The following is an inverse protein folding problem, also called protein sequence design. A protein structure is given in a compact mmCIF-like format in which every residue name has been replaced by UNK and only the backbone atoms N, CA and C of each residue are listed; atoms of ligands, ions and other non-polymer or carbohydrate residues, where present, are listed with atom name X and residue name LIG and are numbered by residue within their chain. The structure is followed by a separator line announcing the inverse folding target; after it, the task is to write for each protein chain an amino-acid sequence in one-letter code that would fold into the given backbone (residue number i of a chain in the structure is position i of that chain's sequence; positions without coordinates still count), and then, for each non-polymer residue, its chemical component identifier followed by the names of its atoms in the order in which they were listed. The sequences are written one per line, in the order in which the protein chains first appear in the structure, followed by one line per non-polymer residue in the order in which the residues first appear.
data_IF_575683736679
#
_entry.id   IF_575683736679
#
_cell.length_a   1.000
_cell.length_b   1.000
_cell.length_c   1.000
_cell.angle_alpha   90.00
_cell.angle_beta   90.00
_cell.angle_gamma   90.00
#
_symmetry.space_group_name_H-M   'P 1'
#
loop_
_entity.id
_entity.type
_entity.pdbx_description
1 polymer ?
#
# COMPACT_ATOMS: atom_id res chain seq x y z
N UNK A 1 -4.99 58.44 -37.62
CA UNK A 1 -4.66 58.33 -38.66
C UNK A 1 -6.02 57.57 -39.28
N UNK A 2 -6.74 57.06 -39.62
CA UNK A 2 -8.53 56.96 -39.32
C UNK A 2 -8.99 56.09 -40.34
N UNK A 3 -9.73 55.09 -39.70
CA UNK A 3 -10.99 54.23 -40.58
C UNK A 3 -10.14 52.73 -41.63
N UNK A 4 -10.80 51.44 -41.31
CA UNK A 4 -11.26 50.94 -42.25
C UNK A 4 -11.85 49.71 -41.26
N UNK A 5 -13.05 49.62 -40.61
CA UNK A 5 -14.19 48.96 -41.41
C UNK A 5 -14.02 47.73 -42.04
N UNK A 6 -14.99 46.46 -42.38
CA UNK A 6 -16.18 46.15 -41.73
C UNK A 6 -16.02 44.39 -41.37
N UNK A 7 -16.83 43.75 -40.30
CA UNK A 7 -17.81 42.64 -40.55
C UNK A 7 -17.13 41.08 -40.80
N UNK A 8 -17.45 40.16 -39.71
CA UNK A 8 -18.25 39.21 -39.40
C UNK A 8 -18.58 38.06 -40.74
N UNK A 9 -18.32 36.93 -41.07
CA UNK A 9 -19.64 35.67 -41.56
C UNK A 9 -19.39 35.25 -40.62
N UNK A 10 -20.32 34.14 -40.35
CA UNK A 10 -20.59 32.68 -39.48
C UNK A 10 -20.07 31.36 -40.32
N UNK A 11 -20.01 30.28 -39.76
CA UNK A 11 -19.72 29.09 -40.02
C UNK A 11 -19.61 27.59 -39.32
N UNK A 12 -21.10 27.36 -39.29
CA UNK A 12 -21.21 26.06 -38.82
C UNK A 12 -21.05 25.10 -39.57
N UNK A 13 -20.70 23.42 -39.41
CA UNK A 13 -20.12 22.51 -39.83
C UNK A 13 -20.53 21.63 -39.28
N UNK A 14 -21.61 20.43 -39.00
CA UNK A 14 -21.71 18.99 -38.45
C UNK A 14 -21.15 18.44 -39.37
N UNK A 15 -20.47 16.97 -38.66
CA UNK A 15 -19.86 16.19 -39.14
C UNK A 15 -21.16 14.95 -39.49
N UNK A 16 -21.18 14.06 -40.15
CA UNK A 16 -22.16 12.99 -40.59
C UNK A 16 -22.54 11.72 -39.69
N UNK A 17 -23.27 10.86 -39.20
CA UNK A 17 -22.88 9.79 -38.41
C UNK A 17 -22.32 8.90 -40.17
N UNK A 18 -21.79 7.65 -39.34
CA UNK A 18 -21.21 6.91 -40.70
C UNK A 18 -21.10 5.22 -39.65
N UNK A 19 -22.59 4.78 -39.13
CA UNK A 19 -22.72 3.85 -38.63
C UNK A 19 -22.49 2.39 -39.89
N UNK A 20 -21.52 1.80 -39.65
CA UNK A 20 -21.08 0.21 -40.89
C UNK A 20 -21.01 -0.93 -39.68
N UNK A 21 -22.67 -1.67 -39.87
CA UNK A 21 -22.74 -2.75 -39.19
C UNK A 21 -21.97 -3.59 -39.93
N UNK A 22 -21.26 -4.51 -39.46
CA UNK A 22 -21.15 -5.38 -40.38
C UNK A 22 -20.83 -7.17 -39.48
N UNK A 23 -22.22 -7.22 -39.52
CA UNK A 23 -22.69 -8.77 -38.98
C UNK A 23 -22.29 -9.53 -40.71
N UNK A 24 -20.94 -10.63 -39.80
CA UNK A 24 -21.47 -11.85 -40.06
C UNK A 24 -19.80 -12.72 -39.59
N UNK A 25 -20.28 -13.93 -39.41
CA UNK A 25 -20.98 -14.97 -38.88
C UNK A 25 -20.37 -15.66 -37.52
N UNK A 26 -21.29 -15.84 -36.89
CA UNK A 26 -20.52 -17.31 -35.68
C UNK A 26 -20.00 -18.09 -36.33
N UNK A 27 -18.95 -18.98 -36.07
CA UNK A 27 -18.11 -19.82 -35.37
C UNK A 27 -18.47 -20.27 -34.28
N UNK A 28 -18.74 -21.21 -33.98
CA UNK A 28 -19.10 -22.09 -32.62
C UNK A 28 -17.68 -22.19 -31.79
N UNK A 29 -17.86 -21.27 -30.54
CA UNK A 29 -16.74 -21.38 -30.02
C UNK A 29 -16.35 -23.07 -29.48
N UNK A 30 -15.41 -23.52 -30.07
CA UNK A 30 -14.87 -24.62 -29.22
C UNK A 30 -14.66 -24.74 -27.78
N UNK A 31 -15.09 -25.53 -26.84
CA UNK A 31 -14.85 -25.56 -25.59
C UNK A 31 -13.27 -25.60 -24.85
N UNK A 32 -13.15 -24.76 -24.27
CA UNK A 32 -11.16 -24.87 -23.91
C UNK A 32 -11.61 -25.29 -22.27
N UNK A 33 -11.10 -26.47 -22.13
CA UNK A 33 -11.03 -27.41 -20.58
C UNK A 33 -10.65 -26.56 -19.46
N UNK A 34 -11.87 -27.32 -18.11
CA UNK A 34 -11.89 -26.94 -16.97
C UNK A 34 -10.27 -25.67 -16.26
N UNK A 35 -10.73 -24.83 -16.15
CA UNK A 35 -9.44 -23.91 -15.49
C UNK A 35 -10.35 -23.00 -14.90
N UNK A 36 -9.24 -22.85 -13.60
CA UNK A 36 -10.27 -22.46 -12.45
C UNK A 36 -9.91 -20.61 -12.59
N UNK A 37 -10.56 -19.86 -13.53
CA UNK A 37 -10.58 -18.35 -13.93
C UNK A 37 -11.58 -17.83 -12.86
N UNK A 38 -12.26 -18.64 -12.10
CA UNK A 38 -13.28 -17.34 -11.15
C UNK A 38 -12.92 -17.06 -9.88
N UNK A 39 -11.78 -17.36 -9.23
CA UNK A 39 -11.41 -17.48 -8.04
C UNK A 39 -10.82 -15.81 -7.63
N UNK A 40 -10.43 -15.11 -8.47
CA UNK A 40 -9.32 -14.23 -8.83
C UNK A 40 -10.07 -12.37 -8.33
N UNK A 41 -11.33 -12.48 -8.58
CA UNK A 41 -12.28 -11.09 -8.35
C UNK A 41 -12.08 -10.74 -6.49
N UNK A 42 -12.09 -11.51 -5.99
CA UNK A 42 -12.56 -11.82 -3.87
C UNK A 42 -11.11 -11.43 -3.56
N UNK A 43 -10.15 -12.23 -3.79
CA UNK A 43 -8.90 -12.24 -3.26
C UNK A 43 -7.77 -10.72 -3.27
N UNK A 44 -8.81 -9.90 -4.25
CA UNK A 44 -8.05 -8.52 -4.54
C UNK A 44 -7.96 -7.68 -3.66
N UNK A 45 -8.90 -7.60 -3.07
CA UNK A 45 -9.47 -6.03 -2.26
C UNK A 45 -8.77 -6.21 -0.91
N UNK A 46 -8.41 -6.65 0.24
CA UNK A 46 -8.09 -6.36 1.43
C UNK A 46 -6.32 -6.76 1.22
N UNK A 47 -5.78 -7.84 0.10
CA UNK A 47 -4.47 -7.41 0.33
C UNK A 47 -4.03 -6.54 -0.86
N UNK A 48 -4.88 -5.90 -1.68
CA UNK A 48 -4.42 -4.65 -2.35
C UNK A 48 -4.21 -3.63 -1.03
N UNK A 49 -5.09 -3.80 -0.36
CA UNK A 49 -5.38 -2.49 0.65
C UNK A 49 -3.95 -2.86 1.66
N UNK A 50 -3.73 -3.94 1.91
CA UNK A 50 -2.65 -3.94 2.51
C UNK A 50 -1.36 -3.41 1.78
N UNK A 51 -1.26 -4.29 0.81
CA UNK A 51 0.24 -3.81 -0.05
C UNK A 51 0.28 -1.94 -0.01
N UNK A 52 -1.05 -1.35 -0.63
CA UNK A 52 -1.10 0.23 -0.07
C UNK A 52 -0.67 0.73 0.97
N UNK A 53 -1.19 -0.13 2.13
CA UNK A 53 -0.58 0.62 3.34
C UNK A 53 1.10 0.54 3.51
N UNK A 54 1.46 -0.89 3.08
CA UNK A 54 2.79 -1.04 3.37
C UNK A 54 3.47 -0.17 2.83
N UNK A 55 3.03 0.04 1.24
CA UNK A 55 4.02 1.55 0.67
C UNK A 55 4.18 3.00 0.78
N UNK A 56 2.65 3.48 1.57
CA UNK A 56 2.45 4.49 2.30
C UNK A 56 3.38 4.43 3.84
N UNK A 57 3.46 3.75 4.38
CA UNK A 57 4.09 3.69 5.33
C UNK A 57 5.95 3.46 5.00
N UNK A 58 6.24 2.96 4.11
CA UNK A 58 7.11 3.00 3.75
C UNK A 58 7.82 4.56 3.59
N UNK A 59 6.79 5.21 2.02
CA UNK A 59 6.83 6.50 1.98
C UNK A 59 6.92 7.62 2.98
N UNK A 60 6.08 7.52 4.17
CA UNK A 60 6.09 8.05 5.24
C UNK A 60 7.54 7.39 6.52
N UNK A 61 8.08 6.81 5.75
CA UNK A 61 9.41 6.82 6.22
C UNK A 61 10.40 7.79 5.69
N UNK A 62 10.52 8.22 4.84
CA UNK A 62 11.56 9.14 4.11
C UNK A 62 11.78 10.20 5.11
N UNK A 63 10.57 10.31 5.85
CA UNK A 63 10.44 11.79 6.88
C UNK A 63 11.40 11.22 8.38
N UNK A 64 12.12 11.91 8.65
CA UNK A 64 13.07 12.20 9.82
C UNK A 64 12.42 11.81 11.01
N UNK A 65 11.54 12.86 11.36
CA UNK A 65 10.15 12.71 12.63
C UNK A 65 9.08 11.47 12.52
N UNK A 66 8.89 11.08 11.59
CA UNK A 66 7.99 9.60 11.28
C UNK A 66 9.21 8.65 11.57
N UNK A 67 9.98 8.70 11.01
CA UNK A 67 11.26 7.15 11.62
C UNK A 67 10.94 7.33 13.05
N UNK A 68 11.76 8.51 13.96
CA UNK A 68 11.86 8.89 15.48
C UNK A 68 11.05 8.37 15.98
N UNK A 69 9.31 8.82 15.70
CA UNK A 69 8.59 8.29 16.04
C UNK A 69 8.21 6.32 16.40
N UNK A 70 8.33 5.95 15.04
CA UNK A 70 8.45 4.64 14.79
C UNK A 70 8.97 3.85 15.53
N UNK A 71 10.62 4.23 15.70
CA UNK A 71 11.57 3.78 16.32
C UNK A 71 11.34 3.67 18.19
N UNK A 72 10.50 5.21 18.22
CA UNK A 72 10.64 5.16 19.96
C UNK A 72 9.30 4.73 20.41
N UNK A 73 7.99 4.33 19.12
CA UNK A 73 6.70 3.69 19.67
C UNK A 73 7.68 1.95 19.62
N UNK A 74 7.89 1.39 19.07
CA UNK A 74 9.03 0.27 18.60
C UNK A 74 9.58 -0.54 20.03
N UNK A 75 10.00 0.57 20.35
CA UNK A 75 11.88 0.56 21.81
C UNK A 75 10.52 0.59 22.50
N UNK A 76 8.89 1.34 22.78
CA UNK A 76 8.72 1.09 24.39
C UNK A 76 7.55 0.49 24.05
N UNK A 77 7.46 -0.95 22.67
CA UNK A 77 6.39 -1.98 22.65
C UNK A 77 6.37 -2.50 24.20
N UNK A 78 5.21 -3.17 24.67
CA UNK A 78 6.02 -4.55 25.49
C UNK A 78 5.61 -5.66 24.71
N UNK A 79 4.98 -5.75 23.70
CA UNK A 79 4.83 -7.04 23.45
C UNK A 79 5.92 -7.75 22.74
N UNK A 80 6.45 -8.99 22.47
CA UNK A 80 7.55 -10.11 21.84
C UNK A 80 7.87 -9.44 20.52
N UNK A 81 9.17 -9.23 20.20
CA UNK A 81 9.37 -8.52 19.24
C UNK A 81 9.26 -7.04 18.64
N UNK A 82 8.63 -6.28 19.90
CA UNK A 82 8.50 -4.96 19.66
C UNK A 82 7.04 -4.64 19.11
N UNK A 83 6.43 -5.84 18.44
CA UNK A 83 5.42 -5.87 18.10
C UNK A 83 4.27 -4.31 18.40
N UNK A 84 3.42 -3.71 17.40
CA UNK A 84 2.39 -2.99 16.95
C UNK A 84 1.70 -3.08 16.59
N UNK A 85 0.58 -2.60 16.76
CA UNK A 85 -0.91 -2.97 15.99
C UNK A 85 -0.90 -1.42 15.43
N UNK A 86 -0.85 -1.64 13.70
CA UNK A 86 -0.99 -0.66 12.84
C UNK A 86 -2.48 0.20 12.62
N UNK A 87 -3.20 -0.71 12.77
CA UNK A 87 -4.89 0.32 13.27
C UNK A 87 -5.18 0.91 14.25
N UNK A 88 -4.55 0.69 15.25
CA UNK A 88 -4.51 1.39 16.45
C UNK A 88 -3.42 2.76 16.22
N UNK A 89 -2.10 2.28 15.73
CA UNK A 89 -1.12 3.14 15.80
C UNK A 89 -1.97 4.62 14.97
N UNK A 90 -2.50 3.94 13.84
CA UNK A 90 -3.14 5.11 12.72
C UNK A 90 -3.99 5.81 12.97
N UNK A 91 -5.23 5.16 13.66
CA UNK A 91 -5.89 5.57 14.29
C UNK A 91 -6.20 6.29 15.69
N UNK A 92 -4.94 6.64 16.29
CA UNK A 92 -4.92 6.87 17.82
C UNK A 92 -5.33 8.61 17.92
N UNK A 93 -5.45 9.04 19.14
CA UNK A 93 -6.53 10.38 19.57
C UNK A 93 -6.24 11.53 18.26
N UNK A 94 -5.19 11.75 18.17
CA UNK A 94 -4.37 12.65 17.62
C UNK A 94 -4.19 12.44 15.47
N UNK A 95 -4.72 11.24 15.34
CA UNK A 95 -4.41 10.56 13.94
C UNK A 95 -3.42 11.22 12.94
N UNK A 96 -1.84 11.45 13.62
CA UNK A 96 -1.10 12.51 12.95
C UNK A 96 -0.49 11.03 12.18
N UNK A 97 -0.23 9.99 12.76
CA UNK A 97 0.21 8.53 11.73
C UNK A 97 -0.35 8.65 10.67
N UNK A 98 -1.97 8.92 10.66
CA UNK A 98 -2.26 8.63 9.18
C UNK A 98 -2.48 9.74 8.39
N UNK A 99 -2.47 10.83 9.01
CA UNK A 99 -1.75 11.98 8.81
C UNK A 99 -0.67 11.89 7.85
N UNK A 100 0.32 11.80 8.20
CA UNK A 100 1.75 11.66 7.99
C UNK A 100 1.78 10.59 6.45
N UNK A 101 0.85 9.34 6.81
CA UNK A 101 0.71 8.19 5.23
C UNK A 101 0.10 9.25 4.22
N UNK A 102 -0.55 10.02 4.73
CA UNK A 102 -1.38 10.55 3.47
C UNK A 102 -0.75 11.50 2.90
N UNK A 103 -0.08 12.48 3.43
CA UNK A 103 1.21 13.40 3.35
C UNK A 103 2.09 12.98 2.28
N UNK A 104 2.58 11.59 2.51
CA UNK A 104 3.61 10.63 1.93
C UNK A 104 3.59 10.69 0.63
N UNK A 105 2.14 10.22 0.84
CA UNK A 105 1.04 9.60 -0.17
C UNK A 105 0.37 10.14 -1.40
N UNK A 106 1.25 11.46 -0.72
CA UNK A 106 0.11 12.97 -1.71
C UNK A 106 -1.60 12.29 -1.87
N UNK A 107 -2.21 11.83 -0.73
CA UNK A 107 -3.31 11.19 -1.13
C UNK A 107 -4.40 11.98 0.40
N UNK A 108 -5.54 12.09 -0.19
CA UNK A 108 -6.74 12.19 0.67
C UNK A 108 -6.50 11.05 2.39
N UNK A 109 -6.64 12.00 3.34
CA UNK A 109 -6.77 10.92 4.76
C UNK A 109 -7.60 10.15 4.52
N UNK A 110 -9.22 10.05 3.94
CA UNK A 110 -9.93 9.16 3.33
C UNK A 110 -9.93 8.20 2.82
N UNK A 111 -8.86 8.37 1.81
CA UNK A 111 -8.30 6.91 0.80
C UNK A 111 -7.41 6.48 1.73
N UNK A 112 -6.43 6.84 2.43
CA UNK A 112 -5.88 6.01 3.95
C UNK A 112 -6.73 5.38 4.46
N UNK A 113 -7.85 5.89 4.96
CA UNK A 113 -8.91 5.54 6.21
C UNK A 113 -9.46 4.12 5.02
N UNK A 114 -9.68 4.29 3.77
CA UNK A 114 -10.45 3.48 3.43
C UNK A 114 -9.92 2.29 3.39
N UNK A 115 -8.42 2.04 3.06
CA UNK A 115 -7.72 1.26 2.75
C UNK A 115 -7.57 0.56 4.68
N UNK A 116 -7.14 1.60 5.67
CA UNK A 116 -6.88 0.95 6.77
C UNK A 116 -8.68 0.03 7.40
N UNK A 117 -9.78 0.61 6.88
CA UNK A 117 -10.98 -0.51 6.99
C UNK A 117 -10.41 -1.68 6.25
N UNK A 118 -10.59 -1.71 5.09
CA UNK A 118 -10.46 -2.95 4.10
C UNK A 118 -9.18 -4.07 4.29
N UNK A 119 -7.88 -3.66 5.00
CA UNK A 119 -7.08 -4.36 5.35
C UNK A 119 -7.49 -5.39 6.21
N UNK A 120 -7.22 -6.59 6.74
CA UNK A 120 -7.58 -7.52 7.57
C UNK A 120 -7.04 -6.47 9.34
N UNK A 121 -6.70 -6.47 10.42
CA UNK A 121 -6.34 -6.52 11.27
C UNK A 121 -4.37 -6.37 10.85
N UNK A 122 -3.86 -5.43 11.15
CA UNK A 122 -2.59 -5.68 10.64
C UNK A 122 -1.53 -5.35 12.03
N UNK A 123 -0.15 -6.09 12.02
CA UNK A 123 0.33 -5.65 12.59
C UNK A 123 2.15 -5.15 11.94
N UNK A 124 2.82 -4.76 12.85
CA UNK A 124 4.35 -4.47 11.95
C UNK A 124 5.33 -4.31 13.17
N UNK A 125 6.28 -4.48 12.87
CA UNK A 125 8.03 -5.12 13.67
C UNK A 125 8.97 -5.08 12.73
N UNK A 126 10.38 -5.22 13.56
CA UNK A 126 11.50 -5.75 12.56
C UNK A 126 11.80 -7.22 12.75
N UNK A 127 11.51 -8.27 12.41
CA UNK A 127 11.38 -9.74 12.22
C UNK A 127 12.80 -10.16 12.74
N UNK A 128 13.76 -9.66 11.78
CA UNK A 128 15.30 -10.04 12.07
C UNK A 128 16.01 -9.54 13.07
N UNK A 129 16.56 -9.92 14.24
CA UNK A 129 16.51 -9.59 15.21
C UNK A 129 18.16 -9.09 15.33
N UNK A 130 18.70 -9.03 14.39
CA UNK A 130 19.84 -8.34 13.87
C UNK A 130 19.39 -6.76 13.54
N UNK A 131 18.39 -7.15 12.80
CA UNK A 131 17.84 -5.84 12.46
C UNK A 131 17.30 -4.92 13.14
N UNK A 132 16.47 -5.37 14.11
CA UNK A 132 15.73 -4.68 15.22
C UNK A 132 17.22 -4.04 16.57
N UNK A 133 18.23 -4.30 16.54
CA UNK A 133 19.51 -4.25 17.12
C UNK A 133 19.81 -3.51 16.19
N UNK A 134 20.43 -3.41 15.09
CA UNK A 134 21.43 -2.32 14.17
C UNK A 134 20.47 -1.50 14.41
N UNK A 135 19.49 -0.95 13.55
CA UNK A 135 18.38 -0.29 13.30
C UNK A 135 18.51 1.33 14.08
N UNK A 136 18.74 2.07 13.42
CA UNK A 136 18.52 3.41 14.75
C UNK A 136 17.80 4.74 13.75
N UNK A 137 16.62 4.05 13.25
CA UNK A 137 16.10 5.31 12.46
C UNK A 137 16.77 6.14 11.43
N UNK A 138 17.52 5.43 10.83
CA UNK A 138 18.04 5.82 9.39
C UNK A 138 17.31 5.21 8.35
N UNK A 139 17.54 5.83 7.13
CA UNK A 139 16.22 5.92 6.04
C UNK A 139 16.42 4.46 5.20
N UNK A 140 17.41 3.65 5.39
CA UNK A 140 18.12 2.50 4.63
C UNK A 140 17.09 1.30 5.36
N UNK A 141 15.33 1.78 5.71
CA UNK A 141 14.82 0.60 5.94
C UNK A 141 13.40 0.08 5.11
N UNK A 142 13.53 -0.99 4.71
CA UNK A 142 12.53 -1.56 3.39
C UNK A 142 11.12 -1.83 5.06
N UNK A 143 9.85 -1.32 3.76
CA UNK A 143 8.42 -1.80 4.47
C UNK A 143 8.26 -3.05 3.77
N UNK A 144 7.96 -4.52 4.16
CA UNK A 144 7.99 -5.62 3.57
C UNK A 144 6.16 -6.19 4.07
N UNK A 145 5.28 -7.31 2.85
CA UNK A 145 4.49 -7.48 3.33
C UNK A 145 4.33 -8.68 2.60
N UNK A 146 3.63 -9.38 2.73
CA UNK A 146 3.56 -11.27 2.87
C UNK A 146 2.15 -11.19 2.82
N UNK A 147 1.29 -12.19 1.29
CA UNK A 147 0.13 -12.52 1.46
C UNK A 147 -0.22 -13.86 2.44
N UNK A 148 1.01 -14.98 2.02
CA UNK A 148 0.68 -16.16 2.96
C UNK A 148 1.87 -16.05 3.51
N UNK A 149 2.65 -17.17 4.45
CA UNK A 149 3.69 -17.58 4.63
C UNK A 149 4.74 -18.84 3.71
N UNK A 150 5.70 -18.62 3.37
CA UNK A 150 6.53 -18.85 2.52
C UNK A 150 6.69 -18.18 1.23
N UNK A 151 5.52 -16.81 1.25
CA UNK A 151 5.74 -16.35 0.24
C UNK A 151 7.00 -15.20 -0.04
N UNK A 152 7.21 -15.14 -1.17
CA UNK A 152 8.33 -14.07 -1.67
C UNK A 152 7.89 -12.41 -0.97
N UNK A 153 8.35 -11.97 -0.16
CA UNK A 153 7.72 -10.42 0.55
C UNK A 153 7.72 -9.22 -0.53
N UNK A 154 6.77 -8.65 -0.87
CA UNK A 154 6.70 -7.36 -1.50
C UNK A 154 6.77 -6.09 -0.46
N UNK A 155 8.54 -5.45 -0.86
CA UNK A 155 8.92 -4.68 -0.18
C UNK A 155 9.28 -3.34 -1.21
N UNK A 156 8.99 -2.39 -0.09
CA UNK A 156 8.71 -0.53 -0.70
C UNK A 156 10.27 -0.18 0.45
N UNK A 157 11.06 0.44 -0.90
CA UNK A 157 11.82 1.02 0.15
C UNK A 157 11.20 2.95 0.31
N UNK A 158 12.21 3.47 1.09
CA UNK A 158 11.52 4.79 1.55
C UNK A 158 11.18 5.85 0.40
N UNK A 159 11.51 5.51 -0.87
CA UNK A 159 11.16 6.35 -1.96
C UNK A 159 10.12 5.74 -2.44
N UNK A 160 9.38 4.82 -2.13
CA UNK A 160 8.06 3.90 -2.79
C UNK A 160 8.72 3.15 -3.74
N UNK A 161 10.07 3.01 -4.18
CA UNK A 161 10.23 1.55 -5.08
C UNK A 161 9.99 0.35 -4.66
N UNK A 162 8.98 -0.61 -5.68
CA UNK A 162 8.80 -1.75 -5.00
C UNK A 162 9.90 -2.76 -5.44
N UNK A 163 10.29 -3.82 -4.52
CA UNK A 163 10.87 -4.80 -4.52
C UNK A 163 10.19 -5.93 -4.08
N UNK A 164 11.04 -7.13 -4.34
CA UNK A 164 10.63 -8.64 -3.82
C UNK A 164 12.12 -9.24 -2.84
N UNK A 165 11.67 -9.38 -1.90
CA UNK A 165 12.54 -10.18 -1.25
C UNK A 165 12.62 -11.64 -1.30
N UNK A 166 13.62 -12.33 -0.98
CA UNK A 166 13.66 -14.03 -0.72
C UNK A 166 12.98 -13.66 0.21
N UNK A 167 11.96 -15.06 0.20
CA UNK A 167 11.20 -15.34 1.30
C UNK A 167 12.34 -16.35 2.63
N UNK A 168 13.19 -16.90 1.91
CA UNK A 168 14.37 -17.59 2.90
C UNK A 168 15.52 -16.88 3.25
N UNK A 169 16.10 -15.53 2.75
CA UNK A 169 17.53 -14.81 2.77
C UNK A 169 16.89 -13.30 3.56
N UNK A 170 17.24 -12.90 4.59
CA UNK A 170 16.79 -11.54 4.89
C UNK A 170 18.24 -10.42 4.07
N UNK A 171 17.88 -9.32 3.59
CA UNK A 171 18.31 -8.49 2.79
C UNK A 171 19.52 -8.26 3.93
N UNK A 172 20.39 -7.59 3.58
CA UNK A 172 21.22 -6.56 4.56
C UNK A 172 20.42 -5.45 4.84
N UNK A 173 19.45 -5.32 4.58
CA UNK A 173 18.64 -3.63 5.03
C UNK A 173 17.73 -3.86 6.27
N UNK A 174 17.76 -3.59 7.24
CA UNK A 174 16.58 -3.44 7.73
C UNK A 174 15.09 -3.57 7.45
N UNK A 175 13.98 -4.66 7.65
CA UNK A 175 13.01 -5.06 7.27
C UNK A 175 12.11 -4.63 8.17
N UNK A 176 11.04 -3.69 8.17
CA UNK A 176 9.88 -3.63 8.70
C UNK A 176 8.97 -3.95 8.41
N UNK A 177 8.12 -5.67 8.73
CA UNK A 177 7.19 -6.18 8.06
C UNK A 177 5.56 -5.54 8.85
N UNK A 178 5.12 -5.95 7.68
CA UNK A 178 3.74 -4.95 7.90
C UNK A 178 2.56 -6.40 7.30
N UNK A 179 1.86 -6.97 8.39
CA UNK A 179 1.52 -8.03 7.67
C UNK A 179 0.12 -8.57 9.28
N UNK A 180 -0.43 -9.28 8.63
CA UNK A 180 -2.08 -9.87 9.57
C UNK A 180 -1.40 -10.18 10.89
N UNK A 181 -2.60 -9.36 12.21
CA UNK A 181 -2.35 -9.81 13.77
C UNK A 181 -1.98 -10.75 13.69
N UNK A 182 -1.20 -11.58 14.26
CA UNK A 182 -0.55 -12.51 15.15
C UNK A 182 -0.87 -12.45 16.57
N UNK A 183 0.33 -11.42 17.11
CA UNK A 183 -0.04 -11.10 18.36
C UNK A 183 -1.60 -10.69 19.39
N UNK A 184 -1.47 -11.53 20.12
CA UNK A 184 -2.78 -11.09 21.58
C UNK A 184 -2.87 -9.78 21.78
N UNK A 185 -3.17 -8.06 20.78
CA UNK A 185 -2.69 -6.68 21.72
C UNK A 185 -3.32 -6.42 22.72
N UNK A 186 -4.27 -7.39 23.18
CA UNK A 186 -5.75 -7.36 24.21
C UNK A 186 -5.19 -8.06 25.82
N UNK A 187 -4.00 -8.77 25.52
CA UNK A 187 -3.62 -10.00 26.52
C UNK A 187 -2.02 -8.88 26.86
N UNK A 188 -1.67 -8.77 28.04
CA UNK A 188 -0.35 -8.15 28.51
C UNK A 188 0.18 -9.39 28.13
N UNK A 189 1.59 -9.19 27.98
CA UNK A 189 2.47 -10.47 28.05
C UNK A 189 2.50 -10.85 29.10
N UNK A 190 3.06 -12.15 29.60
CA UNK A 190 3.02 -13.32 30.31
C UNK A 190 4.55 -12.41 30.63
N UNK A 191 5.25 -11.85 31.85
CA UNK A 191 6.71 -12.01 32.17
C UNK A 191 7.13 -13.29 32.67
N UNK A 192 8.08 -13.88 31.54
CA UNK A 192 8.69 -15.18 31.75
C UNK A 192 9.96 -14.65 31.80
#
# INVERSE_FOLDING_TARGET
MSRRTRLIVLGAAAVLAACTERTSPDPVPDVPEDGPAVVSAGRSHPHAARERLARRFALALADPTFRARIKGELDRSPMPERKLHLQRFLTGADRGALRDLARAGREADAAVEMDVRAAPALEFYLPVPAHRLAWRGDDRILVATAHADGEAPVAFTTTGHRVILDPNTPPASPVLAVVPVEADFDRLPTLG
#
